data_IF_583920680236
#
_entry.id   IF_583920680236
#
_cell.length_a   1.000
_cell.length_b   1.000
_cell.length_c   1.000
_cell.angle_alpha   90.00
_cell.angle_beta   90.00
_cell.angle_gamma   90.00
#
_symmetry.space_group_name_H-M   'P 1'
#
loop_
_entity.id
_entity.type
_entity.pdbx_description
1 polymer ?
#
# COMPACT_ATOMS: atom_id res chain seq x y z
N UNK A 1 33.07 12.76 54.31
CA UNK A 1 32.16 13.44 52.79
C UNK A 1 31.21 14.38 53.84
N UNK A 2 31.06 15.43 53.60
CA UNK A 2 29.94 16.39 54.18
C UNK A 2 28.77 15.96 53.33
N UNK A 3 27.41 15.81 53.74
CA UNK A 3 25.85 15.47 53.38
C UNK A 3 25.92 16.13 51.83
N UNK A 4 26.20 17.26 51.84
CA UNK A 4 26.44 18.31 50.27
C UNK A 4 27.03 17.10 49.02
N UNK A 5 28.05 16.87 49.43
CA UNK A 5 28.99 15.85 48.87
C UNK A 5 28.75 14.16 47.97
N UNK A 6 27.10 13.98 49.20
CA UNK A 6 26.66 12.95 49.09
C UNK A 6 25.38 12.87 48.08
N UNK A 7 24.59 13.85 48.48
CA UNK A 7 23.94 14.12 47.20
C UNK A 7 24.68 14.54 46.30
N UNK A 8 25.27 15.32 45.73
CA UNK A 8 25.70 15.78 44.78
C UNK A 8 26.13 14.15 43.97
N UNK A 9 26.89 13.61 44.50
CA UNK A 9 27.48 11.85 44.10
C UNK A 9 26.13 11.47 43.78
N UNK A 10 24.99 11.01 44.52
CA UNK A 10 23.60 10.23 44.37
C UNK A 10 23.27 11.00 42.77
N UNK A 11 22.62 12.75 42.70
CA UNK A 11 22.17 13.11 41.21
C UNK A 11 23.42 12.90 40.59
N UNK A 12 24.49 13.12 40.43
CA UNK A 12 25.30 12.31 39.14
C UNK A 12 25.11 10.93 38.99
N UNK A 13 24.97 10.23 39.61
CA UNK A 13 24.76 8.97 39.68
C UNK A 13 23.28 8.44 38.68
N UNK A 14 22.13 9.03 39.54
CA UNK A 14 21.05 9.12 38.95
C UNK A 14 21.32 9.95 37.40
N UNK A 15 21.41 10.82 37.07
CA UNK A 15 21.74 11.68 35.80
C UNK A 15 22.86 10.68 34.80
N UNK A 16 23.54 9.68 35.43
CA UNK A 16 24.31 9.21 34.60
C UNK A 16 23.36 7.68 34.21
N UNK A 17 22.51 7.43 35.01
CA UNK A 17 21.69 6.31 34.85
C UNK A 17 20.56 7.03 33.80
N UNK A 18 20.01 7.81 33.63
CA UNK A 18 19.32 8.80 32.93
C UNK A 18 19.48 8.66 31.69
N UNK A 19 20.69 9.25 31.27
CA UNK A 19 21.61 9.86 30.31
C UNK A 19 22.14 7.87 29.28
N UNK A 20 22.24 6.90 30.46
CA UNK A 20 22.33 5.30 29.75
C UNK A 20 20.68 5.32 29.06
N UNK A 21 20.11 5.26 30.16
CA UNK A 21 18.57 4.89 29.62
C UNK A 21 17.76 5.26 28.16
N UNK A 22 18.52 6.62 27.96
CA UNK A 22 18.38 7.45 27.29
C UNK A 22 18.95 6.56 25.93
N UNK A 23 20.62 6.89 25.81
CA UNK A 23 21.40 6.19 24.93
C UNK A 23 21.18 4.94 24.15
N UNK A 24 20.30 3.74 25.38
CA UNK A 24 19.89 2.58 25.01
C UNK A 24 18.62 2.56 24.48
N UNK A 25 17.87 3.91 24.79
CA UNK A 25 16.60 3.44 24.52
C UNK A 25 16.59 3.58 22.63
N UNK A 26 15.59 2.23 21.84
CA UNK A 26 15.77 1.70 20.89
C UNK A 26 14.61 3.52 20.36
N UNK A 27 15.06 3.48 18.93
CA UNK A 27 15.02 4.64 18.20
C UNK A 27 13.40 4.64 17.78
N UNK A 28 12.59 5.34 17.99
CA UNK A 28 10.90 5.21 17.98
C UNK A 28 10.94 5.02 16.09
N UNK A 29 10.12 3.98 15.88
CA UNK A 29 9.58 3.61 14.59
C UNK A 29 8.67 4.86 14.21
N UNK A 30 9.67 5.12 12.84
CA UNK A 30 8.74 6.08 11.83
C UNK A 30 7.67 5.73 11.09
N UNK A 31 6.32 5.10 11.37
CA UNK A 31 4.93 5.27 11.09
C UNK A 31 4.67 6.29 9.80
N UNK A 32 5.37 6.98 9.26
CA UNK A 32 4.56 7.71 8.53
C UNK A 32 4.42 6.93 7.29
N UNK A 33 3.17 6.96 6.38
CA UNK A 33 2.69 6.00 5.39
C UNK A 33 3.08 6.96 4.10
N UNK A 34 4.55 6.65 3.56
CA UNK A 34 5.12 7.17 2.40
C UNK A 34 5.21 5.90 1.30
N UNK A 35 5.48 4.66 1.26
CA UNK A 35 5.18 4.39 0.28
C UNK A 35 6.21 3.94 -0.79
N UNK A 36 7.50 4.54 -0.45
CA UNK A 36 8.37 5.03 -1.36
C UNK A 36 10.05 3.65 -1.40
N UNK A 37 10.01 3.36 -2.45
CA UNK A 37 10.83 1.92 -2.21
C UNK A 37 12.24 2.51 -1.72
N UNK A 38 12.94 3.59 -1.26
CA UNK A 38 13.34 4.31 -0.61
C UNK A 38 13.69 4.15 0.49
N UNK A 39 12.12 4.13 1.27
CA UNK A 39 11.83 4.05 2.99
C UNK A 39 12.02 2.71 2.94
N UNK A 40 12.89 2.68 4.44
CA UNK A 40 13.07 1.23 5.40
C UNK A 40 11.59 0.94 6.16
N UNK A 41 11.24 2.00 6.44
CA UNK A 41 9.86 1.82 7.45
C UNK A 41 8.90 1.20 7.35
N UNK A 42 7.99 0.84 8.10
CA UNK A 42 6.93 -0.33 7.62
C UNK A 42 6.37 0.07 6.41
N UNK A 43 5.56 1.41 5.87
CA UNK A 43 5.00 1.47 4.91
C UNK A 43 6.18 1.98 4.08
N UNK A 44 7.29 2.06 4.09
CA UNK A 44 8.06 1.75 2.95
C UNK A 44 7.94 0.66 2.01
N UNK A 45 8.26 0.73 0.47
CA UNK A 45 8.37 -0.79 -0.21
C UNK A 45 9.33 -1.10 -0.67
N UNK A 46 10.30 -0.71 0.13
CA UNK A 46 12.15 -1.09 0.12
C UNK A 46 12.28 -2.55 0.00
N UNK A 47 11.65 -3.29 0.85
CA UNK A 47 11.64 -4.74 1.04
C UNK A 47 11.08 -5.44 -0.33
N UNK A 48 9.29 -4.92 -0.88
CA UNK A 48 9.02 -5.49 -1.90
C UNK A 48 9.80 -5.42 -3.19
N UNK A 49 10.61 -4.01 -3.29
CA UNK A 49 11.20 -3.73 -4.37
C UNK A 49 12.32 -4.76 -4.45
N UNK A 50 12.73 -5.19 -3.38
CA UNK A 50 14.05 -6.21 -3.15
C UNK A 50 13.82 -7.19 -3.43
N UNK A 51 12.56 -8.32 -3.01
CA UNK A 51 11.98 -9.32 -3.75
C UNK A 51 11.32 -9.38 -4.48
N UNK A 52 11.06 -8.37 -5.80
CA UNK A 52 10.71 -8.43 -6.92
C UNK A 52 11.46 -9.47 -7.86
N UNK A 53 12.61 -9.21 -7.82
CA UNK A 53 13.15 -10.13 -8.73
C UNK A 53 13.11 -11.74 -8.66
N UNK A 54 12.90 -12.24 -7.20
CA UNK A 54 12.59 -13.47 -6.76
C UNK A 54 11.46 -13.71 -7.43
N UNK A 55 10.62 -13.05 -7.23
CA UNK A 55 8.60 -13.14 -7.94
C UNK A 55 8.63 -13.55 -9.08
N UNK A 56 9.46 -12.09 -9.74
CA UNK A 56 9.42 -12.16 -11.53
C UNK A 56 10.72 -13.03 -12.08
N UNK A 57 10.82 -14.16 -11.88
CA UNK A 57 12.63 -14.63 -12.20
C UNK A 57 12.35 -13.97 -13.92
N UNK A 58 13.94 -13.88 -14.30
CA UNK A 58 14.22 -13.15 -15.66
C UNK A 58 12.70 -12.38 -16.17
N UNK A 59 12.50 -11.38 -15.77
CA UNK A 59 11.92 -10.13 -15.81
C UNK A 59 12.11 -9.04 -15.41
N UNK A 60 12.34 -8.18 -16.04
CA UNK A 60 13.10 -6.44 -15.62
C UNK A 60 12.10 -5.54 -15.33
N UNK A 61 12.44 -5.85 -13.83
CA UNK A 61 11.60 -4.58 -12.71
C UNK A 61 12.51 -3.71 -13.09
N UNK A 62 12.18 -2.32 -13.13
CA UNK A 62 12.58 -1.27 -13.24
C UNK A 62 11.30 0.03 -12.49
N UNK A 63 12.14 0.97 -11.86
CA UNK A 63 11.17 2.09 -11.04
C UNK A 63 11.18 3.01 -12.52
N UNK A 64 9.68 3.28 -12.28
CA UNK A 64 9.87 4.92 -13.69
C UNK A 64 9.52 5.69 -12.55
N UNK A 65 10.11 7.02 -12.51
CA UNK A 65 10.00 8.45 -12.37
C UNK A 65 9.51 9.65 -12.66
N UNK A 66 8.67 9.43 -14.24
CA UNK A 66 8.36 9.95 -15.09
C UNK A 66 7.23 9.94 -14.61
N UNK A 67 5.92 10.85 -15.27
CA UNK A 67 4.50 10.67 -15.32
C UNK A 67 3.58 9.39 -16.21
N UNK A 68 3.19 9.17 -15.93
CA UNK A 68 1.76 8.11 -16.83
C UNK A 68 1.98 8.52 -18.81
N UNK A 69 1.16 9.95 -18.57
CA UNK A 69 1.84 10.88 -19.90
C UNK A 69 2.99 10.23 -20.39
N UNK A 70 4.01 11.28 -19.74
CA UNK A 70 5.60 11.06 -20.27
C UNK A 70 5.80 9.76 -20.64
N UNK A 71 5.50 8.73 -19.66
CA UNK A 71 6.43 7.53 -19.93
C UNK A 71 5.78 6.68 -20.79
N UNK A 72 4.13 6.75 -20.83
CA UNK A 72 3.33 5.91 -22.03
C UNK A 72 3.25 6.54 -23.31
N UNK A 73 3.16 7.71 -23.85
CA UNK A 73 2.80 8.38 -24.59
C UNK A 73 4.04 8.12 -26.11
N UNK A 74 5.34 8.34 -25.40
CA UNK A 74 6.20 7.91 -26.63
C UNK A 74 6.58 6.66 -26.65
N UNK A 75 6.01 5.34 -26.34
CA UNK A 75 5.67 4.03 -26.37
C UNK A 75 4.70 3.34 -27.28
N UNK A 76 5.54 2.75 -28.58
CA UNK A 76 4.97 2.06 -29.41
C UNK A 76 4.18 0.26 -28.58
N UNK A 77 3.21 0.58 -28.65
CA UNK A 77 2.64 -0.93 -28.29
C UNK A 77 3.30 -1.67 -26.90
N UNK A 78 3.82 -0.92 -25.82
CA UNK A 78 4.40 -1.47 -24.83
C UNK A 78 4.01 -2.50 -24.12
N UNK A 79 5.06 -4.18 -23.33
CA UNK A 79 4.78 -5.06 -23.42
C UNK A 79 5.48 -5.24 -21.93
N UNK A 80 4.95 -4.39 -20.91
CA UNK A 80 4.90 -4.55 -19.66
C UNK A 80 3.99 -4.03 -18.96
N UNK A 81 3.77 -4.51 -17.29
CA UNK A 81 2.71 -4.18 -16.53
C UNK A 81 3.13 -3.01 -15.64
N UNK A 82 2.29 -2.28 -15.14
CA UNK A 82 2.36 -1.65 -14.59
C UNK A 82 1.88 -1.72 -12.72
N UNK A 83 3.07 -1.73 -11.80
CA UNK A 83 2.71 -1.68 -10.47
C UNK A 83 2.52 -0.59 -9.55
N UNK A 84 1.84 0.14 -9.05
CA UNK A 84 1.79 1.42 -8.53
C UNK A 84 0.86 1.00 -7.04
N UNK A 85 1.68 1.54 -6.05
CA UNK A 85 1.45 1.17 -4.65
C UNK A 85 1.97 3.01 -3.95
N UNK A 86 0.54 3.24 -3.74
CA UNK A 86 0.46 5.04 -2.88
C UNK A 86 -0.53 4.46 -1.77
N UNK A 87 -0.71 6.60 -1.12
CA UNK A 87 -2.29 5.93 -0.15
C UNK A 87 -3.31 6.32 -1.23
N UNK A 88 -3.08 7.37 -1.91
CA UNK A 88 -4.19 8.21 -2.85
C UNK A 88 -3.54 8.40 -4.25
N UNK A 89 -4.60 7.25 -5.08
CA UNK A 89 -4.15 7.20 -6.20
C UNK A 89 -5.36 8.01 -7.50
N UNK A 90 -4.97 9.38 -7.59
CA UNK A 90 -5.71 10.29 -8.01
C UNK A 90 -4.66 10.73 -9.36
N UNK A 91 -4.62 10.28 -10.20
CA UNK A 91 -3.96 10.87 -11.56
C UNK A 91 -4.92 12.08 -12.22
N UNK A 92 -4.07 12.87 -12.85
CA UNK A 92 -5.02 14.22 -13.50
C UNK A 92 -5.54 13.62 -15.16
N UNK A 93 -6.40 14.22 -15.64
CA UNK A 93 -6.91 14.11 -17.05
C UNK A 93 -6.00 13.44 -18.18
N UNK A 94 -4.63 13.82 -17.77
CA UNK A 94 -3.81 13.23 -19.38
C UNK A 94 -2.96 11.72 -18.67
N UNK A 95 -2.81 12.24 -17.52
CA UNK A 95 -2.20 10.54 -16.72
C UNK A 95 -3.29 9.59 -16.93
N UNK A 96 -4.25 10.12 -16.41
CA UNK A 96 -5.71 8.81 -16.73
C UNK A 96 -5.67 8.42 -18.17
N UNK A 97 -6.23 9.23 -19.14
CA UNK A 97 -6.46 8.62 -20.30
C UNK A 97 -5.27 8.09 -21.42
N UNK A 98 -4.24 8.29 -20.76
CA UNK A 98 -2.96 7.37 -21.54
C UNK A 98 -2.91 5.84 -20.48
N UNK A 99 -3.13 6.38 -19.15
CA UNK A 99 -3.36 4.78 -18.45
C UNK A 99 -4.54 3.81 -19.01
N UNK A 100 -5.74 4.51 -18.98
CA UNK A 100 -7.04 3.86 -19.85
C UNK A 100 -6.60 3.37 -20.90
N UNK A 101 -5.92 3.75 -22.06
CA UNK A 101 -5.86 3.40 -23.17
C UNK A 101 -4.39 2.44 -23.18
N UNK A 102 -3.44 2.35 -22.15
CA UNK A 102 -2.16 1.17 -22.24
C UNK A 102 -3.34 -0.01 -22.00
N UNK A 103 -4.12 0.18 -20.65
CA UNK A 103 -4.99 -1.07 -20.11
C UNK A 103 -5.57 -1.43 -21.20
N UNK A 104 -6.18 -0.99 -21.70
CA UNK A 104 -7.12 -1.07 -22.76
C UNK A 104 -7.01 -2.14 -24.22
N UNK A 105 -5.55 -1.44 -24.56
CA UNK A 105 -4.36 -1.92 -25.63
C UNK A 105 -4.10 -3.40 -24.94
N UNK A 106 -4.07 -4.19 -23.69
CA UNK A 106 -3.77 -5.69 -23.46
C UNK A 106 -3.14 -5.67 -22.02
N UNK A 107 -2.33 -4.43 -22.05
CA UNK A 107 -1.55 -4.04 -20.38
C UNK A 107 -2.03 -4.81 -19.54
N UNK A 108 -1.80 -5.03 -18.07
CA UNK A 108 -1.93 -5.01 -16.84
C UNK A 108 -1.45 -3.78 -15.56
N UNK A 109 -2.65 -2.93 -15.15
CA UNK A 109 -2.23 -2.18 -13.88
C UNK A 109 -2.66 -2.77 -12.65
N UNK A 110 -1.48 -2.89 -12.08
CA UNK A 110 -1.69 -3.37 -10.39
C UNK A 110 -1.46 -1.78 -9.45
N UNK A 111 -2.85 -1.36 -9.05
CA UNK A 111 -2.67 -0.47 -8.53
C UNK A 111 -2.90 -0.96 -6.78
N UNK A 112 -2.11 -0.38 -6.01
CA UNK A 112 -2.60 -0.25 -4.94
C UNK A 112 -3.02 0.81 -3.86
N UNK A 113 -4.17 1.31 -3.12
CA UNK A 113 -4.31 2.67 -2.81
C UNK A 113 -5.61 2.66 -1.60
N UNK A 114 -5.35 3.64 -0.60
CA UNK A 114 -6.50 3.43 0.39
C UNK A 114 -7.75 4.21 -0.46
N UNK A 115 -7.24 5.03 -1.00
CA UNK A 115 -8.22 6.13 -2.15
C UNK A 115 -8.28 5.86 -3.39
N UNK A 116 -8.82 5.82 -4.25
CA UNK A 116 -9.09 6.31 -5.61
C UNK A 116 -9.80 7.23 -6.17
N UNK A 117 -9.31 8.46 -6.92
CA UNK A 117 -9.85 9.51 -7.15
C UNK A 117 -11.13 9.41 -8.41
N UNK A 118 -12.21 10.34 -8.22
CA UNK A 118 -13.30 10.32 -9.05
C UNK A 118 -13.39 10.20 -10.07
N UNK A 119 -12.52 10.84 -11.01
CA UNK A 119 -12.63 10.44 -12.41
C UNK A 119 -11.73 8.94 -12.98
N UNK A 120 -11.04 8.71 -11.90
CA UNK A 120 -10.75 6.73 -12.18
C UNK A 120 -11.45 6.08 -11.86
N UNK A 121 -12.28 6.13 -11.00
CA UNK A 121 -13.31 5.64 -10.38
C UNK A 121 -14.58 5.27 -10.90
N UNK A 122 -15.10 6.65 -11.67
CA UNK A 122 -16.05 6.70 -12.86
C UNK A 122 -15.56 5.58 -14.09
N UNK A 123 -14.27 6.36 -14.78
CA UNK A 123 -13.64 5.51 -15.78
C UNK A 123 -14.05 3.80 -15.53
N UNK A 124 -13.67 3.64 -14.59
CA UNK A 124 -13.57 2.02 -14.11
C UNK A 124 -14.76 1.34 -13.65
N UNK A 125 -15.34 2.24 -13.03
CA UNK A 125 -16.81 2.21 -12.62
C UNK A 125 -16.49 0.87 -11.27
N UNK A 126 -16.08 1.80 -9.95
CA UNK A 126 -16.04 1.40 -8.93
C UNK A 126 -16.32 2.09 -7.86
N UNK A 127 -16.43 2.27 -6.56
CA UNK A 127 -16.81 3.31 -5.67
C UNK A 127 -15.81 2.20 -4.31
N UNK A 128 -15.68 3.60 -3.49
CA UNK A 128 -14.86 2.86 -2.33
C UNK A 128 -15.33 3.77 -1.12
N UNK A 129 -15.22 2.89 -0.09
CA UNK A 129 -15.77 3.50 1.18
C UNK A 129 -14.50 3.14 2.41
N UNK A 130 -15.07 3.41 3.69
CA UNK A 130 -13.95 3.92 4.44
C UNK A 130 -14.74 3.04 5.84
N UNK A 131 -14.39 2.13 6.27
CA UNK A 131 -15.18 1.37 7.31
C UNK A 131 -14.47 2.46 8.81
N UNK A 132 -15.81 3.56 9.32
CA UNK A 132 -15.54 4.39 10.25
C UNK A 132 -15.63 3.15 11.33
N UNK A 133 -15.84 2.06 12.00
CA UNK A 133 -16.28 1.04 13.01
C UNK A 133 -15.07 1.41 13.97
N UNK A 134 -13.32 1.66 13.15
CA UNK A 134 -12.40 1.07 14.06
C UNK A 134 -11.60 2.72 14.78
N UNK A 135 -11.93 3.30 13.76
CA UNK A 135 -11.67 5.42 14.79
C UNK A 135 -11.21 4.52 16.43
N UNK A 136 -12.54 4.00 16.87
CA UNK A 136 -12.61 3.93 18.42
C UNK A 136 -12.43 2.71 18.79
N UNK A 137 -11.91 1.45 18.26
CA UNK A 137 -11.89 0.42 18.48
C UNK A 137 -10.04 0.20 18.12
N UNK A 138 -9.51 -0.14 18.79
CA UNK A 138 -7.76 0.07 19.00
C UNK A 138 -7.50 -1.66 19.13
N UNK A 139 -8.35 -2.98 18.99
CA UNK A 139 -8.24 -4.11 19.14
C UNK A 139 -8.35 -5.28 18.41
N UNK A 140 -9.05 -4.52 17.03
CA UNK A 140 -9.00 -5.21 15.95
C UNK A 140 -7.96 -5.54 15.19
N UNK A 141 -7.28 -6.43 14.89
CA UNK A 141 -6.51 -6.43 13.61
C UNK A 141 -7.14 -7.04 12.45
N UNK A 142 -6.70 -6.19 11.51
CA UNK A 142 -7.67 -6.18 9.94
C UNK A 142 -7.09 -7.92 9.63
N UNK A 143 -7.89 -8.48 9.25
CA UNK A 143 -7.53 -9.75 8.30
C UNK A 143 -7.63 -9.06 6.24
N UNK A 144 -6.40 -9.53 5.76
CA UNK A 144 -6.47 -9.84 4.47
C UNK A 144 -7.04 -11.13 3.95
N UNK A 145 -8.21 -11.58 2.64
CA UNK A 145 -8.26 -13.10 2.35
C UNK A 145 -8.11 -12.99 0.78
N UNK A 146 -7.33 -13.52 0.36
CA UNK A 146 -7.59 -13.95 -0.97
C UNK A 146 -8.64 -15.01 -1.26
N UNK A 147 -9.43 -15.02 -1.94
CA UNK A 147 -10.72 -15.68 -2.39
C UNK A 147 -10.97 -16.06 -3.66
N UNK A 148 -9.54 -15.94 -5.03
CA UNK A 148 -9.55 -16.81 -5.62
C UNK A 148 -9.18 -17.73 -5.86
N UNK A 149 -9.99 -18.81 -6.59
CA UNK A 149 -8.91 -20.50 -6.21
C UNK A 149 -7.67 -20.68 -7.13
N UNK A 150 -7.39 -19.66 -8.23
CA UNK A 150 -6.40 -19.61 -8.35
C UNK A 150 -5.32 -19.06 -8.05
N UNK A 151 -5.31 -18.33 -7.01
CA UNK A 151 -4.34 -17.47 -5.60
C UNK A 151 -4.33 -18.88 -5.15
N UNK A 152 -3.65 -19.66 -4.58
CA UNK A 152 -3.04 -20.63 -4.01
C UNK A 152 -3.54 -19.87 -2.19
N UNK A 153 -4.80 -20.52 -1.08
CA UNK A 153 -5.03 -19.74 -0.15
C UNK A 153 -3.75 -19.76 0.74
N UNK A 154 -3.38 -18.30 0.66
CA UNK A 154 -2.27 -18.33 1.54
C UNK A 154 -2.64 -18.23 3.22
N UNK A 155 -3.42 -18.18 3.35
CA UNK A 155 -4.23 -17.78 4.71
C UNK A 155 -4.40 -16.28 5.05
N UNK A 156 -5.06 -15.79 6.33
CA UNK A 156 -5.16 -14.86 6.86
C UNK A 156 -3.92 -14.01 7.29
N UNK A 157 -3.53 -12.76 6.39
CA UNK A 157 -2.80 -11.67 6.77
C UNK A 157 -2.93 -11.06 8.08
N UNK A 158 -2.73 -10.72 8.61
CA UNK A 158 -3.18 -9.79 10.07
C UNK A 158 -2.24 -8.55 9.93
N UNK A 159 -3.06 -7.32 10.29
CA UNK A 159 -2.52 -6.02 10.55
C UNK A 159 -2.88 -5.25 11.46
N UNK A 160 -2.18 -3.93 11.68
CA UNK A 160 -3.07 -3.49 12.98
C UNK A 160 -3.95 -2.58 13.08
N UNK A 161 -4.88 -2.41 13.74
CA UNK A 161 -6.66 -2.08 14.02
C UNK A 161 -5.90 -0.98 13.01
N UNK A 162 -6.89 -0.20 11.80
CA UNK A 162 -6.41 0.95 11.20
C UNK A 162 -5.86 1.00 9.87
N UNK A 163 -5.33 -0.39 9.90
CA UNK A 163 -4.56 -0.36 8.85
C UNK A 163 -5.55 -0.89 7.32
N UNK A 164 -5.76 -1.11 6.35
CA UNK A 164 -6.42 -1.57 5.23
C UNK A 164 -8.33 -1.85 5.90
N UNK A 165 -8.35 -0.51 6.28
CA UNK A 165 -10.34 -0.39 6.57
C UNK A 165 -10.66 0.11 5.35
N UNK A 166 -10.30 0.53 4.42
CA UNK A 166 -10.94 0.70 3.07
C UNK A 166 -11.68 -0.47 1.84
N UNK A 167 -12.46 -0.36 1.54
CA UNK A 167 -13.43 -1.39 1.16
C UNK A 167 -13.57 -1.45 -0.75
N UNK A 168 -14.32 -2.09 -1.25
CA UNK A 168 -14.91 -1.70 -2.42
C UNK A 168 -16.42 -1.86 -2.09
N UNK A 169 -17.37 -0.73 -1.92
CA UNK A 169 -18.90 -0.84 -1.77
C UNK A 169 -19.74 -0.98 -2.90
N UNK A 170 -18.86 -0.31 -4.06
CA UNK A 170 -19.42 -0.61 -5.52
C UNK A 170 -18.62 -0.85 -6.22
N UNK A 171 -19.01 -1.78 -7.55
CA UNK A 171 -18.25 -2.25 -8.74
C UNK A 171 -19.52 -2.63 -9.55
N UNK A 172 -19.17 -2.55 -11.02
CA UNK A 172 -19.78 -3.33 -11.96
C UNK A 172 -19.53 -4.90 -12.01
N UNK A 173 -20.01 -5.76 -11.60
CA UNK A 173 -20.07 -7.40 -11.53
C UNK A 173 -19.84 -8.20 -12.60
N UNK A 174 -20.50 -7.22 -13.92
CA UNK A 174 -20.17 -7.91 -15.47
C UNK A 174 -19.20 -8.10 -15.88
N UNK A 175 -17.94 -6.43 -15.37
CA UNK A 175 -16.74 -6.75 -15.59
C UNK A 175 -15.76 -6.99 -14.70
N UNK A 176 -16.06 -6.90 -13.47
CA UNK A 176 -15.33 -6.82 -12.44
C UNK A 176 -15.28 -8.65 -11.53
N UNK A 177 -14.09 -8.95 -10.80
CA UNK A 177 -13.91 -10.20 -10.67
C UNK A 177 -13.14 -9.78 -8.97
N UNK A 178 -14.13 -10.17 -7.94
CA UNK A 178 -13.53 -10.24 -6.54
C UNK A 178 -12.48 -10.98 -6.43
N UNK A 179 -11.04 -10.71 -5.92
CA UNK A 179 -10.16 -11.67 -5.98
C UNK A 179 -9.83 -11.48 -4.51
N UNK A 180 -10.06 -10.80 -3.54
CA UNK A 180 -9.63 -10.44 -1.94
C UNK A 180 -10.60 -9.83 -1.11
N UNK A 181 -11.24 -10.27 -0.26
CA UNK A 181 -11.99 -9.50 0.97
C UNK A 181 -11.46 -9.40 2.38
N UNK A 182 -12.15 -8.69 2.98
CA UNK A 182 -11.63 -7.89 4.65
C UNK A 182 -12.14 -9.48 5.90
N UNK A 183 -11.46 -9.46 6.37
CA UNK A 183 -12.27 -10.47 7.64
C UNK A 183 -13.89 -9.89 7.81
N UNK A 184 -14.57 -9.01 7.70
CA UNK A 184 -15.60 -8.53 7.67
C UNK A 184 -16.51 -9.09 6.13
N UNK A 185 -16.14 -9.82 5.39
CA UNK A 185 -16.26 -9.90 3.87
C UNK A 185 -16.25 -8.79 3.11
N UNK A 186 -15.84 -7.61 3.09
CA UNK A 186 -15.87 -6.34 2.41
C UNK A 186 -15.15 -6.90 1.42
N UNK A 187 -15.02 -6.55 0.12
CA UNK A 187 -14.75 -7.12 -0.88
C UNK A 187 -13.30 -5.62 -0.67
N UNK A 188 -11.96 -6.02 -0.96
CA UNK A 188 -11.07 -5.45 -1.00
C UNK A 188 -10.10 -5.58 -1.83
N UNK A 189 -10.02 -6.50 -2.89
CA UNK A 189 -9.04 -7.16 -4.01
C UNK A 189 -10.09 -6.79 -5.10
N UNK A 190 -9.90 -6.61 -6.37
CA UNK A 190 -11.13 -6.67 -7.32
C UNK A 190 -9.83 -6.34 -8.59
N UNK A 191 -10.17 -7.62 -9.68
CA UNK A 191 -9.67 -7.74 -11.24
C UNK A 191 -10.52 -6.99 -12.17
N UNK A 192 -10.85 -5.69 -12.85
CA UNK A 192 -11.53 -5.08 -13.14
C UNK A 192 -11.07 -5.05 -14.88
N UNK A 193 -12.02 -5.73 -15.59
CA UNK A 193 -11.96 -6.08 -17.13
C UNK A 193 -11.95 -4.61 -17.92
N UNK A 194 -10.97 -4.19 -18.45
CA UNK A 194 -10.92 -3.07 -19.33
C UNK A 194 -10.33 -3.13 -20.72
N UNK A 195 -11.06 -3.17 -21.57
CA UNK A 195 -11.06 -3.46 -23.01
C UNK A 195 -10.42 -4.89 -23.14
N UNK A 196 -8.92 -4.59 -23.99
CA UNK A 196 -8.18 -6.37 -23.87
C UNK A 196 -7.46 -6.58 -22.33
N UNK A 197 -7.06 -5.76 -21.48
CA UNK A 197 -6.67 -5.50 -20.31
C UNK A 197 -7.01 -5.80 -19.41
N UNK A 198 -6.70 -5.16 -18.16
CA UNK A 198 -7.18 -5.31 -16.49
C UNK A 198 -6.28 -4.42 -15.70
N UNK A 199 -7.41 -3.92 -15.24
CA UNK A 199 -7.11 -3.42 -13.40
C UNK A 199 -6.99 -4.52 -12.41
N UNK A 200 -6.11 -4.14 -11.65
CA UNK A 200 -6.32 -4.68 -10.16
C UNK A 200 -5.83 -4.19 -9.18
N UNK A 201 -7.05 -4.00 -8.66
CA UNK A 201 -7.32 -2.64 -7.55
C UNK A 201 -7.46 -3.41 -6.63
N UNK A 202 -6.23 -3.06 -5.36
CA UNK A 202 -6.49 -3.25 -3.97
C UNK A 202 -6.38 -2.05 -2.91
N UNK A 203 -7.45 -2.27 -1.80
CA UNK A 203 -7.82 -1.09 -1.27
C UNK A 203 -6.72 -1.02 -0.09
N UNK A 204 -5.74 -1.83 0.09
CA UNK A 204 -4.83 -1.98 0.98
C UNK A 204 -3.25 -1.70 0.64
N UNK A 205 -2.67 -0.59 0.61
CA UNK A 205 -1.48 -0.10 -0.24
C UNK A 205 0.07 -0.88 0.72
N UNK A 206 -0.36 -2.48 0.74
CA UNK A 206 0.94 -2.92 1.56
C UNK A 206 1.27 -4.34 1.21
#
# INVERSE_FOLDING_TARGET
>A
MTKEKKYLFFFLAVFLLFVGVEFFSPQQIDWKQSFSRKDKIPFGTYVLYDVLPNIFPGKKCYENKESFYDYLSFQENPKNNLLIINKDFMPDELDLEVLLDYVYDGNHAFIAAEEFGQNFSDSVGISTATGFSHAFNNNDSASLILINAGLKPMGKFWFKAGVASAYFDHYDSLRTTPLGQTSHGKTNFIAVRYGKGKFLLHTAPL
#
